data_IF_588140857131
#
_entry.id   IF_588140857131
#
_cell.length_a   1.000
_cell.length_b   1.000
_cell.length_c   1.000
_cell.angle_alpha   90.00
_cell.angle_beta   90.00
_cell.angle_gamma   90.00
#
_symmetry.space_group_name_H-M   'P 1'
#
loop_
_entity.id
_entity.type
_entity.pdbx_description
1 polymer ?
#
# COMPACT_ATOMS: atom_id res chain seq x y z
N UNK A 1 -20.37 1.86 -11.84
CA UNK A 1 -19.63 2.56 -10.75
C UNK A 1 -18.96 1.28 -10.56
N UNK A 2 -18.94 0.22 -10.13
CA UNK A 2 -18.02 -0.59 -9.95
C UNK A 2 -17.20 -0.97 -10.59
N UNK A 3 -17.99 -1.07 -11.78
CA UNK A 3 -17.11 -1.97 -13.33
C UNK A 3 -16.52 -1.06 -13.54
N UNK A 4 -16.57 0.55 -13.94
CA UNK A 4 -15.85 1.22 -14.01
C UNK A 4 -14.80 1.67 -13.31
N UNK A 5 -14.57 1.37 -12.19
CA UNK A 5 -13.65 1.62 -10.73
C UNK A 5 -12.75 0.09 -11.46
N UNK A 6 -13.43 -1.22 -11.77
CA UNK A 6 -12.72 -2.15 -11.63
C UNK A 6 -11.61 -1.80 -13.16
N UNK A 7 -12.12 -1.51 -14.80
CA UNK A 7 -11.71 -1.05 -15.31
C UNK A 7 -10.66 -0.15 -15.25
N UNK A 8 -10.60 0.87 -14.69
CA UNK A 8 -9.86 1.93 -14.07
C UNK A 8 -8.61 1.08 -13.55
N UNK A 9 -8.60 0.18 -12.61
CA UNK A 9 -7.71 -0.57 -12.11
C UNK A 9 -7.02 -1.41 -12.91
N UNK A 10 -8.12 -2.18 -13.99
CA UNK A 10 -6.86 -2.71 -15.06
C UNK A 10 -6.49 -1.97 -15.76
N UNK A 11 -6.80 -0.83 -16.14
CA UNK A 11 -5.83 0.25 -17.26
C UNK A 11 -4.59 0.54 -16.31
N UNK A 12 -4.84 0.67 -15.18
CA UNK A 12 -3.53 1.44 -14.46
C UNK A 12 -2.24 0.39 -13.92
N UNK A 13 -3.06 -0.78 -14.13
CA UNK A 13 -2.28 -2.30 -13.50
C UNK A 13 -1.64 -2.31 -14.95
N UNK A 14 -1.81 -2.35 -16.16
CA UNK A 14 -1.43 -2.94 -17.25
C UNK A 14 -0.18 -1.98 -17.56
N UNK A 15 0.02 -1.04 -17.29
CA UNK A 15 1.35 0.48 -16.64
C UNK A 15 2.08 0.32 -15.90
N UNK A 16 2.11 -0.24 -14.61
CA UNK A 16 2.96 -0.49 -13.71
C UNK A 16 4.16 -1.52 -13.81
N UNK A 17 5.30 -1.20 -13.53
CA UNK A 17 6.53 -1.23 -14.06
C UNK A 17 7.26 -2.05 -12.63
N UNK A 18 6.19 -1.83 -11.66
CA UNK A 18 6.24 -2.59 -10.39
C UNK A 18 5.34 -3.54 -9.49
N UNK A 19 5.45 -4.30 -9.41
CA UNK A 19 4.20 -5.31 -8.99
C UNK A 19 4.01 -5.29 -6.96
N UNK A 20 5.32 -5.09 -6.49
CA UNK A 20 5.20 -5.83 -5.34
C UNK A 20 4.64 -4.07 -4.58
N UNK A 21 3.31 -4.70 -3.62
CA UNK A 21 3.23 -3.50 -3.11
C UNK A 21 3.37 -3.82 -1.11
N UNK A 22 4.30 -3.34 -0.39
CA UNK A 22 4.92 -3.36 1.02
C UNK A 22 3.86 -3.19 1.53
N UNK A 23 3.24 -3.66 2.61
CA UNK A 23 2.20 -3.17 3.14
C UNK A 23 2.23 -3.21 4.79
N UNK A 24 1.87 -2.39 5.71
CA UNK A 24 1.88 -2.89 7.49
C UNK A 24 1.38 -4.24 7.45
N UNK A 25 -0.12 -4.59 7.03
CA UNK A 25 -0.58 -5.85 7.26
C UNK A 25 -1.08 -6.42 6.21
N UNK A 26 -1.59 -8.25 6.46
CA UNK A 26 -2.45 -8.29 4.62
C UNK A 26 -3.52 -8.38 4.66
N UNK A 27 -4.17 -7.09 4.26
CA UNK A 27 -5.15 -6.57 3.82
C UNK A 27 -5.94 -6.76 2.49
N UNK A 28 -4.56 -6.49 1.29
CA UNK A 28 -4.29 -6.33 -0.16
C UNK A 28 -4.55 -7.70 -1.18
N UNK A 29 -4.64 -8.76 -0.20
CA UNK A 29 -4.18 -10.21 -0.87
C UNK A 29 -5.59 -10.45 -2.11
N UNK A 30 -6.81 -10.09 -2.19
CA UNK A 30 -7.84 -10.21 -2.98
C UNK A 30 -7.60 -9.35 -4.56
N UNK A 31 -6.98 -7.64 -4.06
CA UNK A 31 -6.92 -6.91 -5.07
C UNK A 31 -5.55 -6.92 -5.56
N UNK A 32 -4.50 -7.55 -4.80
CA UNK A 32 -3.17 -7.87 -5.56
C UNK A 32 -3.43 -9.26 -6.48
N UNK A 33 -3.82 -10.16 -6.13
CA UNK A 33 -4.59 -11.51 -6.99
C UNK A 33 -5.32 -10.95 -8.25
N UNK A 34 -6.35 -10.13 -7.99
CA UNK A 34 -6.58 -9.37 -9.39
C UNK A 34 -6.47 -8.46 -10.61
N UNK A 35 -5.39 -8.03 -9.77
CA UNK A 35 -4.58 -6.90 -10.83
C UNK A 35 -3.14 -7.05 -11.18
N UNK A 36 -2.79 -8.41 -10.49
CA UNK A 36 -1.35 -8.93 -10.84
C UNK A 36 -0.56 -8.38 -9.90
N UNK A 37 -0.69 -8.02 -8.53
CA UNK A 37 0.39 -7.41 -8.09
C UNK A 37 1.14 -8.20 -7.04
N UNK A 38 2.29 -8.02 -6.28
CA UNK A 38 2.37 -8.87 -5.11
C UNK A 38 2.55 -8.33 -3.90
N UNK A 39 2.05 -8.67 -2.70
CA UNK A 39 1.28 -8.07 -1.47
C UNK A 39 2.23 -9.07 -0.47
N UNK A 40 3.27 -7.94 0.21
CA UNK A 40 4.63 -8.11 1.12
C UNK A 40 4.04 -7.73 1.97
N UNK A 41 3.21 -8.33 3.66
CA UNK A 41 3.28 -7.71 4.34
C UNK A 41 4.49 -7.41 5.45
N UNK A 42 4.37 -6.68 6.47
CA UNK A 42 5.41 -6.34 7.44
C UNK A 42 4.83 -7.04 8.49
N UNK A 43 4.20 -6.46 8.88
CA UNK A 43 3.10 -7.37 10.04
C UNK A 43 2.56 -8.94 9.48
N UNK A 44 1.95 -9.74 9.87
CA UNK A 44 1.31 -10.45 9.89
C UNK A 44 -0.34 -10.05 9.30
N UNK A 45 -1.35 -10.72 10.18
CA UNK A 45 -2.35 -10.50 9.94
C UNK A 45 -2.78 -9.42 10.57
N UNK A 46 -2.60 -9.10 12.05
CA UNK A 46 -2.73 -7.65 12.79
C UNK A 46 -2.17 -6.59 12.22
N UNK A 47 -2.83 -5.52 12.31
CA UNK A 47 -2.56 -4.36 12.33
C UNK A 47 -1.38 -3.22 13.14
N UNK A 48 -2.18 -3.78 14.88
CA UNK A 48 -1.14 -4.01 16.11
C UNK A 48 -0.29 -4.66 16.26
N UNK A 49 0.50 -5.30 15.50
CA UNK A 49 1.14 -6.82 15.40
C UNK A 49 2.89 -5.51 14.83
N UNK A 50 3.28 -5.66 15.99
CA UNK A 50 5.21 -5.30 15.54
C UNK A 50 5.82 -6.80 15.06
N UNK A 51 6.91 -6.02 14.10
CA UNK A 51 7.43 -7.35 14.04
C UNK A 51 8.46 -7.77 14.57
N UNK A 52 8.95 -8.70 14.19
CA UNK A 52 10.53 -9.00 14.86
C UNK A 52 11.51 -8.14 14.27
N UNK A 53 12.21 -8.00 14.65
CA UNK A 53 13.93 -7.61 14.11
C UNK A 53 14.20 -8.14 13.26
N UNK A 54 14.50 -9.37 13.50
CA UNK A 54 14.98 -10.07 12.52
C UNK A 54 13.65 -9.94 10.75
N UNK A 55 12.55 -10.04 11.05
CA UNK A 55 11.73 -9.67 10.39
C UNK A 55 12.01 -8.61 9.41
N UNK A 56 12.04 -7.41 10.70
CA UNK A 56 12.16 -6.10 10.20
C UNK A 56 13.67 -5.96 9.19
N UNK A 57 14.52 -6.64 9.50
CA UNK A 57 16.33 -6.68 8.91
C UNK A 57 15.86 -7.44 7.11
N UNK A 58 14.94 -8.21 7.70
CA UNK A 58 14.68 -9.13 5.93
C UNK A 58 14.17 -8.06 5.03
N UNK A 59 13.30 -7.60 5.91
CA UNK A 59 12.14 -6.53 4.95
C UNK A 59 12.81 -5.58 4.30
N UNK A 60 13.82 -4.68 5.46
CA UNK A 60 15.02 -3.74 4.78
C UNK A 60 15.96 -4.53 3.64
N UNK A 61 16.41 -5.42 3.62
CA UNK A 61 16.80 -6.29 2.53
C UNK A 61 16.51 -6.10 1.18
N UNK A 62 15.37 -6.90 1.45
CA UNK A 62 14.51 -6.94 0.16
C UNK A 62 13.90 -5.63 -0.29
N UNK A 63 13.87 -4.78 0.24
CA UNK A 63 13.35 -3.33 -0.36
C UNK A 63 14.26 -2.76 -1.04
N UNK A 64 15.58 -2.78 -0.06
CA UNK A 64 16.83 -2.40 -1.02
C UNK A 64 17.31 -3.24 -2.48
N UNK A 65 17.32 -4.89 -1.81
CA UNK A 65 17.34 -5.23 -3.18
C UNK A 65 16.76 -5.80 -4.26
N UNK A 66 15.30 -5.61 -3.97
CA UNK A 66 14.39 -5.44 -5.09
C UNK A 66 14.16 -3.57 -5.83
N UNK A 67 14.88 -2.81 -5.08
CA UNK A 67 14.83 -1.59 -5.71
C UNK A 67 13.47 -0.85 -5.31
N UNK A 68 12.85 -1.20 -4.51
CA UNK A 68 10.99 -0.49 -3.95
C UNK A 68 11.43 0.60 -3.71
N UNK A 69 10.32 1.42 -3.95
CA UNK A 69 10.74 3.07 -3.59
C UNK A 69 9.54 3.66 -2.34
N UNK A 70 8.59 2.89 -1.81
CA UNK A 70 7.52 3.02 -1.37
C UNK A 70 6.93 2.16 -0.45
N UNK A 71 6.21 2.06 0.71
CA UNK A 71 5.75 1.25 1.55
C UNK A 71 4.39 1.97 2.06
N UNK A 72 3.74 0.83 1.91
CA UNK A 72 1.85 1.29 2.25
C UNK A 72 1.63 0.90 3.36
N UNK A 73 0.70 1.80 4.53
CA UNK A 73 0.29 1.46 5.11
C UNK A 73 -1.21 2.15 5.44
N UNK A 74 -1.89 1.84 6.16
CA UNK A 74 -3.63 1.54 5.83
C UNK A 74 -3.79 2.60 7.10
N UNK A 75 -3.67 3.12 7.98
CA UNK A 75 -4.02 4.31 8.55
C UNK A 75 -2.76 5.25 9.76
N UNK A 76 -3.25 6.24 9.62
CA UNK A 76 -2.27 7.17 11.01
C UNK A 76 -2.42 6.30 12.42
N UNK A 77 -2.57 4.90 12.49
CA UNK A 77 -2.37 4.40 13.47
C UNK A 77 -1.30 3.52 14.12
N UNK A 78 -0.88 3.45 13.37
CA UNK A 78 0.65 2.77 13.15
C UNK A 78 1.85 3.12 12.42
N UNK A 79 2.29 4.87 13.30
CA UNK A 79 3.26 5.38 11.92
C UNK A 79 4.57 5.57 12.27
N UNK A 80 4.61 4.37 13.48
CA UNK A 80 6.22 4.07 13.97
C UNK A 80 6.90 3.35 13.41
N UNK A 81 5.93 1.86 13.16
CA UNK A 81 7.05 0.72 11.64
C UNK A 81 6.84 0.92 10.81
N UNK A 82 5.99 1.98 10.29
CA UNK A 82 6.36 2.77 8.35
C UNK A 82 7.35 3.42 8.74
N UNK A 83 7.50 4.52 9.51
CA UNK A 83 8.74 5.31 9.59
C UNK A 83 9.89 4.10 10.27
N UNK A 84 9.91 3.23 10.67
CA UNK A 84 11.09 2.88 10.77
C UNK A 84 11.70 1.85 9.61
N UNK A 85 11.07 1.31 8.90
CA UNK A 85 11.14 0.81 7.65
C UNK A 85 11.63 1.83 6.52
N UNK A 86 11.09 2.58 6.50
CA UNK A 86 11.52 4.07 5.40
C UNK A 86 12.34 4.57 6.26
N UNK A 87 12.88 4.80 7.46
CA UNK A 87 14.23 5.44 7.60
C UNK A 87 15.20 4.50 7.32
N UNK A 88 14.92 3.10 7.93
CA UNK A 88 16.03 2.27 7.57
C UNK A 88 16.44 1.52 6.25
N UNK A 89 15.03 1.21 5.75
CA UNK A 89 15.38 1.25 4.11
C UNK A 89 15.77 2.31 3.04
N UNK A 90 15.48 3.57 3.63
CA UNK A 90 16.00 4.55 2.20
C UNK A 90 14.56 5.18 1.40
N UNK A 91 13.13 4.82 2.16
CA UNK A 91 12.05 4.52 1.42
C UNK A 91 11.07 5.69 1.64
N UNK A 92 9.84 5.80 0.48
CA UNK A 92 8.75 6.76 0.69
C UNK A 92 7.75 6.48 1.94
N UNK A 93 7.02 6.75 2.57
CA UNK A 93 5.37 6.28 2.61
C UNK A 93 4.64 6.36 2.02
N UNK A 94 3.44 6.12 1.75
CA UNK A 94 1.76 6.23 1.23
C UNK A 94 0.82 5.41 2.16
N UNK A 95 -0.07 6.12 2.02
CA UNK A 95 -1.18 5.77 2.75
C UNK A 95 -1.92 4.87 1.48
N UNK A 96 -2.63 3.80 1.93
CA UNK A 96 -3.24 2.67 1.25
C UNK A 96 -4.42 2.01 2.18
N UNK A 97 -5.49 2.59 1.95
CA UNK A 97 -6.38 1.94 2.61
C UNK A 97 -7.11 1.02 2.52
N UNK A 98 -7.36 0.02 3.57
CA UNK A 98 -8.15 -1.35 2.55
C UNK A 98 -9.93 -1.03 3.56
N UNK A 99 -10.29 -0.11 3.57
CA UNK A 99 -11.89 0.75 3.12
C UNK A 99 -12.91 -0.16 4.08
N UNK A 100 -12.05 -0.29 5.06
CA UNK A 100 -12.89 -1.58 6.32
C UNK A 100 -13.39 -0.71 7.17
N UNK A 101 -13.22 0.72 7.29
CA UNK A 101 -13.86 1.44 7.95
C UNK A 101 -12.98 2.82 7.34
N UNK A 102 -14.15 3.65 7.60
CA UNK A 102 -13.80 5.14 7.75
C UNK A 102 -13.17 5.86 8.33
N UNK A 103 -11.81 6.97 8.78
CA UNK A 103 -11.67 7.57 9.48
C UNK A 103 -12.38 8.73 10.47
N UNK A 104 -12.49 9.13 10.71
CA UNK A 104 -13.37 10.64 11.40
C UNK A 104 -13.46 11.75 10.38
N UNK A 105 -12.02 12.01 9.81
CA UNK A 105 -12.37 12.92 8.80
C UNK A 105 -13.11 12.41 7.79
N UNK A 106 -12.98 11.31 7.00
CA UNK A 106 -13.49 10.78 5.93
C UNK A 106 -15.17 10.60 5.79
N UNK A 107 -15.66 10.37 7.17
CA UNK A 107 -16.67 10.08 7.66
C UNK A 107 -17.60 11.85 7.41
N UNK A 108 -16.75 12.46 7.78
CA UNK A 108 -17.10 14.01 7.77
C UNK A 108 -17.40 14.60 5.91
N UNK A 109 -16.27 13.48 5.54
CA UNK A 109 -16.47 13.95 4.32
C UNK A 109 -17.55 13.31 3.59
N UNK A 110 -18.42 12.36 4.24
CA UNK A 110 -19.12 11.61 3.32
C UNK A 110 -18.73 10.70 2.62
N UNK A 111 -17.06 10.63 2.65
CA UNK A 111 -16.46 9.57 1.29
C UNK A 111 -16.92 8.49 1.47
N UNK A 112 -17.40 7.93 0.66
CA UNK A 112 -17.64 6.40 0.68
C UNK A 112 -16.30 5.77 -0.27
N UNK A 113 -16.92 4.16 -0.31
CA UNK A 113 -15.88 3.06 -0.91
C UNK A 113 -15.25 3.42 -2.00
N UNK A 114 -16.29 4.04 -3.00
CA UNK A 114 -15.86 4.35 -4.34
C UNK A 114 -14.79 5.35 -4.27
N UNK A 115 -14.98 6.54 -3.27
CA UNK A 115 -13.35 7.18 -3.49
C UNK A 115 -12.65 7.30 -2.39
N UNK A 116 -12.69 5.95 -1.49
CA UNK A 116 -11.48 5.73 -0.69
C UNK A 116 -11.15 4.53 -1.94
N UNK A 117 -11.43 4.08 -2.91
CA UNK A 117 -10.76 3.21 -3.90
C UNK A 117 -10.26 4.15 -5.17
N UNK A 118 -10.55 5.70 -5.46
CA UNK A 118 -10.10 6.33 -6.41
C UNK A 118 -9.12 6.71 -5.86
N UNK A 119 -9.03 7.33 -4.50
CA UNK A 119 -7.81 7.54 -3.95
C UNK A 119 -6.62 6.20 -4.00
N UNK A 120 -6.57 5.22 -3.37
CA UNK A 120 -5.49 4.14 -3.52
C UNK A 120 -5.07 3.68 -4.79
N UNK A 121 -6.07 3.74 -5.92
CA UNK A 121 -6.12 3.85 -7.69
C UNK A 121 -4.62 4.66 -7.48
N UNK A 122 -4.88 6.19 -7.19
CA UNK A 122 -3.87 6.88 -7.94
C UNK A 122 -2.47 7.12 -6.46
N UNK A 123 -3.02 6.32 -5.99
CA UNK A 123 -1.59 5.96 -4.48
C UNK A 123 -0.43 5.00 -5.35
N UNK A 124 -1.24 4.07 -6.05
CA UNK A 124 -0.95 2.71 -6.71
C UNK A 124 -0.14 3.46 -7.93
N UNK A 125 -0.79 3.95 -8.67
CA UNK A 125 -0.43 4.15 -9.78
C UNK A 125 1.26 5.46 -10.07
N UNK A 126 1.23 6.40 -8.20
CA UNK A 126 2.24 7.07 -7.83
C UNK A 126 3.53 5.62 -8.01
N UNK A 127 3.18 5.04 -7.20
CA UNK A 127 4.06 3.80 -6.40
C UNK A 127 4.43 3.21 -7.39
N UNK A 128 3.43 2.87 -8.47
CA UNK A 128 4.19 1.68 -9.44
C UNK A 128 4.33 1.65 -10.84
N UNK A 129 3.67 2.80 -11.44
CA UNK A 129 4.16 3.32 -12.87
C UNK A 129 5.44 3.63 -12.75
N UNK A 130 5.41 3.79 -14.33
CA UNK A 130 7.05 4.56 -14.67
C UNK A 130 7.22 5.65 -14.77
N UNK A 131 8.36 6.64 -14.07
CA UNK A 131 8.33 7.42 -14.22
C UNK A 131 8.01 8.63 -13.03
N UNK A 132 7.79 8.15 -11.87
CA UNK A 132 6.89 8.62 -10.66
C UNK A 132 7.04 9.80 -10.28
N UNK A 133 6.03 10.75 -10.40
CA UNK A 133 6.70 12.21 -10.49
C UNK A 133 7.60 12.63 -8.98
N UNK A 134 7.94 13.34 -9.23
CA UNK A 134 8.90 13.78 -7.52
C UNK A 134 8.52 14.19 -7.34
#
# INVERSE_FOLDING_TARGET
QLEMLDEAYREAAARFTRREIVTSHAAFGYLARRYGLEQIPVAGLSPQAEPSPARLQELVALVRGRGIRYVFFETAASPRLAETLAREAGVQTLVLSPAAGLTPEERAGSKGYLAVMEDNLAVLQRALAEGGCP
#
